data_IF_775072614931
#
_entry.id   IF_775072614931
#
_cell.length_a   1.000
_cell.length_b   1.000
_cell.length_c   1.000
_cell.angle_alpha   90.00
_cell.angle_beta   90.00
_cell.angle_gamma   90.00
#
_symmetry.space_group_name_H-M   'P 1'
#
loop_
_entity.id
_entity.type
_entity.pdbx_description
1 polymer ?
#
# COMPACT_ATOMS: atom_id res chain seq x y z
N UNK A 1 -3.54 -29.07 -7.32
CA UNK A 1 -4.25 -27.56 -7.33
C UNK A 1 -4.60 -26.70 -8.63
N UNK A 2 -5.19 -26.49 -8.97
CA UNK A 2 -5.19 -26.06 -10.23
C UNK A 2 -5.49 -24.07 -10.05
N UNK A 3 -3.73 -23.64 -10.34
CA UNK A 3 -3.80 -22.42 -10.41
C UNK A 3 -4.30 -21.72 -11.21
N UNK A 4 -5.17 -22.19 -11.90
CA UNK A 4 -6.37 -21.22 -12.71
C UNK A 4 -7.24 -20.87 -12.12
N UNK A 5 -7.28 -21.71 -10.64
CA UNK A 5 -9.04 -21.58 -9.94
C UNK A 5 -8.19 -20.27 -8.76
N UNK A 6 -6.83 -19.93 -9.05
CA UNK A 6 -6.52 -19.34 -7.67
C UNK A 6 -6.76 -17.47 -8.33
N UNK A 7 -5.76 -17.91 -9.80
CA UNK A 7 -5.81 -16.44 -10.28
C UNK A 7 -7.63 -16.11 -10.55
N UNK A 8 -8.63 -17.06 -11.02
CA UNK A 8 -9.97 -16.67 -10.79
C UNK A 8 -10.43 -15.90 -10.15
N UNK A 9 -10.26 -16.85 -8.44
CA UNK A 9 -10.31 -16.52 -7.00
C UNK A 9 -9.87 -14.80 -6.85
N UNK A 10 -8.71 -14.64 -7.76
CA UNK A 10 -7.89 -13.81 -6.79
C UNK A 10 -8.13 -12.40 -7.93
N UNK A 11 -9.01 -12.74 -9.03
CA UNK A 11 -9.21 -11.67 -9.86
C UNK A 11 -10.71 -11.12 -9.47
N UNK A 12 -11.37 -12.50 -9.08
CA UNK A 12 -13.13 -12.15 -8.50
C UNK A 12 -13.09 -11.06 -7.44
N UNK A 13 -11.74 -11.15 -6.45
CA UNK A 13 -11.81 -10.97 -5.12
C UNK A 13 -11.45 -9.46 -5.35
N UNK A 14 -10.21 -9.18 -6.62
CA UNK A 14 -10.08 -7.89 -6.81
C UNK A 14 -11.41 -6.93 -7.60
N UNK A 15 -12.27 -7.16 -8.19
CA UNK A 15 -12.78 -6.97 -9.09
C UNK A 15 -14.08 -6.35 -7.98
N UNK A 16 -14.54 -7.01 -6.55
CA UNK A 16 -15.48 -6.70 -5.68
C UNK A 16 -14.20 -5.71 -4.80
N UNK A 17 -12.97 -5.93 -4.49
CA UNK A 17 -12.59 -4.85 -3.92
C UNK A 17 -12.67 -3.38 -4.63
N UNK A 18 -12.33 -3.34 -5.83
CA UNK A 18 -12.56 -2.39 -6.52
C UNK A 18 -13.58 -1.68 -6.56
N UNK A 19 -14.70 -2.29 -6.94
CA UNK A 19 -16.20 -1.70 -6.69
C UNK A 19 -16.13 -1.37 -5.63
N UNK A 20 -16.04 -2.19 -4.15
CA UNK A 20 -16.37 -1.50 -2.64
C UNK A 20 -15.73 -0.01 -2.72
N UNK A 21 -14.32 0.16 -3.18
CA UNK A 21 -13.56 1.18 -3.10
C UNK A 21 -14.32 2.68 -3.80
N UNK A 22 -14.86 2.18 -4.93
CA UNK A 22 -15.40 3.10 -5.61
C UNK A 22 -16.42 3.72 -5.11
N UNK A 23 -17.16 2.77 -4.49
CA UNK A 23 -18.65 3.17 -3.71
C UNK A 23 -18.65 4.26 -2.50
N UNK A 24 -16.94 3.37 -1.74
CA UNK A 24 -16.88 4.54 -0.79
C UNK A 24 -16.56 5.51 -0.18
N UNK A 25 -17.08 6.59 0.47
CA UNK A 25 -16.89 8.07 0.55
C UNK A 25 -15.28 8.06 0.88
N UNK A 26 -14.74 7.37 1.25
CA UNK A 26 -13.16 7.60 1.96
C UNK A 26 -12.42 7.95 0.67
N UNK A 27 -12.58 6.66 -0.50
CA UNK A 27 -11.79 6.65 -1.53
C UNK A 27 -11.77 8.11 -2.77
N UNK A 28 -12.80 8.50 -2.25
CA UNK A 28 -13.37 9.70 -2.74
C UNK A 28 -12.28 10.90 -3.01
N UNK A 29 -12.49 11.09 -0.95
CA UNK A 29 -11.03 11.75 -0.21
C UNK A 29 -9.85 11.74 -0.57
N UNK A 30 -9.70 10.41 -0.43
CA UNK A 30 -7.92 10.12 -1.24
C UNK A 30 -8.13 10.81 -2.80
N UNK A 31 -8.93 10.02 -3.57
CA UNK A 31 -8.29 10.53 -5.26
C UNK A 31 -8.90 12.23 -5.36
N UNK A 32 -9.71 12.85 -4.47
CA UNK A 32 -9.46 14.66 -4.15
C UNK A 32 -7.68 14.52 -4.04
N UNK A 33 -7.46 13.92 -2.46
CA UNK A 33 -5.65 14.46 -2.21
C UNK A 33 -4.76 14.11 -3.20
N UNK A 34 -4.89 13.66 -4.25
CA UNK A 34 -4.19 13.32 -5.08
C UNK A 34 -3.82 13.89 -6.20
N UNK A 35 -5.80 14.05 -6.46
CA UNK A 35 -5.46 15.31 -7.33
C UNK A 35 -4.86 16.86 -7.30
N UNK A 36 -5.15 16.99 -5.80
CA UNK A 36 -4.46 18.24 -5.21
C UNK A 36 -3.11 18.04 -5.17
N UNK A 37 -2.45 17.12 -4.87
CA UNK A 37 -0.94 16.42 -4.95
C UNK A 37 -0.07 17.43 -6.62
N UNK A 38 -0.67 16.67 -7.20
CA UNK A 38 -0.68 16.74 -8.79
C UNK A 38 -0.90 17.85 -9.60
N UNK A 39 -2.28 18.65 -9.12
CA UNK A 39 -2.43 20.33 -9.60
C UNK A 39 -0.62 20.97 -8.65
N UNK A 40 -0.42 20.88 -7.44
CA UNK A 40 0.92 21.42 -7.07
C UNK A 40 2.01 21.01 -7.72
N UNK A 41 2.40 20.08 -8.03
CA UNK A 41 3.51 19.20 -8.95
C UNK A 41 3.31 20.31 -10.39
N UNK A 42 2.38 20.09 -10.90
CA UNK A 42 2.15 20.92 -12.28
C UNK A 42 2.11 22.46 -12.03
N UNK A 43 1.89 22.82 -11.32
CA UNK A 43 2.34 24.06 -10.82
C UNK A 43 3.70 24.90 -10.62
N UNK A 44 4.33 23.92 -9.85
CA UNK A 44 5.81 23.73 -10.02
C UNK A 44 6.25 24.11 -11.06
N UNK A 45 5.91 23.03 -11.74
CA UNK A 45 6.66 22.47 -13.73
C UNK A 45 6.67 23.90 -14.07
N UNK A 46 5.14 24.21 -14.60
CA UNK A 46 4.87 25.38 -14.67
C UNK A 46 5.51 26.84 -14.80
N UNK A 47 6.19 26.40 -13.38
CA UNK A 47 7.13 27.75 -12.83
C UNK A 47 8.21 27.47 -13.14
N UNK A 48 8.88 26.52 -13.45
CA UNK A 48 9.87 26.15 -13.87
C UNK A 48 10.31 26.20 -15.29
N UNK A 49 9.13 25.90 -15.91
CA UNK A 49 9.24 25.68 -17.48
C UNK A 49 8.28 27.12 -18.31
N UNK A 50 8.35 28.06 -17.37
CA UNK A 50 7.64 29.45 -18.28
C UNK A 50 6.48 29.22 -18.38
N UNK A 51 5.09 28.80 -18.27
CA UNK A 51 4.22 28.35 -18.39
C UNK A 51 3.74 27.27 -19.43
N UNK A 52 4.22 26.38 -19.43
CA UNK A 52 4.80 25.30 -20.18
C UNK A 52 4.64 23.89 -19.18
N UNK A 53 3.50 23.22 -19.57
CA UNK A 53 3.13 21.58 -19.01
C UNK A 53 3.75 20.57 -19.66
N UNK A 54 4.71 19.40 -18.72
CA UNK A 54 5.40 18.75 -19.83
C UNK A 54 3.71 17.22 -20.03
N UNK A 55 3.11 17.54 -19.44
CA UNK A 55 1.93 16.51 -19.10
C UNK A 55 0.63 17.27 -18.39
N UNK A 56 -0.54 16.98 -18.92
CA UNK A 56 -1.86 17.62 -18.38
C UNK A 56 -2.13 16.74 -16.65
N UNK A 57 -2.51 17.46 -15.74
CA UNK A 57 -3.25 16.70 -14.54
C UNK A 57 -4.08 15.46 -14.88
N UNK A 58 -4.76 15.71 -15.85
CA UNK A 58 -6.09 14.33 -16.48
C UNK A 58 -5.18 13.56 -16.74
N UNK A 59 -4.14 13.43 -17.27
CA UNK A 59 -3.51 12.64 -18.45
C UNK A 59 -2.61 11.52 -16.89
N UNK A 60 -1.73 12.74 -16.02
CA UNK A 60 -1.02 12.58 -14.99
C UNK A 60 -2.10 11.40 -14.12
N UNK A 61 -3.34 11.93 -13.52
CA UNK A 61 -3.88 11.23 -12.79
C UNK A 61 -4.45 9.69 -13.54
N UNK A 62 -4.99 9.79 -14.28
CA UNK A 62 -5.65 8.77 -15.24
C UNK A 62 -4.46 7.74 -15.44
N UNK A 63 -2.93 7.88 -15.96
CA UNK A 63 -1.77 7.10 -15.39
C UNK A 63 -1.75 6.44 -14.52
N UNK A 64 -1.57 7.09 -13.20
CA UNK A 64 -1.61 6.78 -12.36
C UNK A 64 -2.50 5.85 -11.55
N UNK A 65 -3.94 6.33 -11.92
CA UNK A 65 -4.79 5.15 -11.45
C UNK A 65 -4.67 4.04 -12.42
N UNK A 66 -4.54 3.99 -13.74
CA UNK A 66 -4.32 2.79 -14.29
C UNK A 66 -3.18 1.74 -14.05
N UNK A 67 -2.53 2.30 -13.66
CA UNK A 67 -1.26 1.65 -13.03
C UNK A 67 -1.20 1.21 -11.45
N UNK A 68 -2.41 2.03 -10.72
CA UNK A 68 -2.56 1.22 -9.67
C UNK A 68 -3.38 0.38 -9.61
N UNK A 69 -4.27 -0.06 -10.64
CA UNK A 69 -5.42 -0.96 -11.08
C UNK A 69 -4.34 -1.89 -11.04
N UNK A 70 -3.74 -1.46 -12.20
CA UNK A 70 -2.96 -2.92 -12.83
C UNK A 70 -2.21 -3.15 -11.74
N UNK A 71 -1.25 -2.52 -11.16
CA UNK A 71 -0.26 -3.02 -9.98
C UNK A 71 -1.08 -3.67 -8.84
N UNK A 72 -2.10 -3.35 -8.38
CA UNK A 72 -3.24 -3.95 -7.62
C UNK A 72 -3.62 -5.31 -7.89
N UNK A 73 -3.84 -5.71 -9.24
CA UNK A 73 -4.33 -6.90 -9.64
C UNK A 73 -3.28 -7.98 -9.92
N UNK A 74 -2.00 -7.25 -10.25
CA UNK A 74 -1.12 -8.50 -10.12
C UNK A 74 -0.68 -8.46 -9.00
N UNK A 75 -0.50 -7.61 -8.03
CA UNK A 75 -0.24 -7.84 -6.60
C UNK A 75 -0.95 -8.56 -5.81
N UNK A 76 -2.36 -8.72 -5.95
CA UNK A 76 -3.39 -9.92 -5.37
C UNK A 76 -3.00 -11.20 -6.02
N UNK A 77 -2.39 -10.99 -7.66
CA UNK A 77 -2.56 -13.10 -8.00
C UNK A 77 -0.90 -13.21 -7.35
N UNK A 78 -0.15 -12.41 -7.18
CA UNK A 78 0.80 -12.83 -6.35
C UNK A 78 0.54 -12.66 -5.15
N UNK A 79 0.09 -12.32 -4.07
CA UNK A 79 -0.50 -12.51 -2.99
C UNK A 79 -1.05 -14.17 -2.35
N UNK A 80 -1.93 -14.44 -3.22
CA UNK A 80 -2.76 -15.20 -3.22
C UNK A 80 -2.27 -16.52 -4.10
N UNK A 81 -1.05 -16.38 -4.65
CA UNK A 81 -0.26 -17.76 -4.81
C UNK A 81 0.34 -17.61 -4.86
N UNK A 82 1.10 -17.25 -3.31
CA UNK A 82 2.03 -17.42 -2.54
C UNK A 82 1.27 -17.62 -1.17
N UNK A 83 -0.11 -17.66 -1.31
CA UNK A 83 -0.85 -17.88 0.15
C UNK A 83 -0.90 -16.71 1.09
N UNK A 84 -0.23 -15.19 1.05
CA UNK A 84 -0.04 -14.84 1.99
C UNK A 84 -1.53 -14.12 2.55
N UNK A 85 -2.12 -14.72 3.41
CA UNK A 85 -2.96 -14.40 4.32
C UNK A 85 -3.25 -13.42 5.40
N UNK A 86 -3.65 -12.60 5.61
CA UNK A 86 -3.83 -12.24 6.98
C UNK A 86 -4.98 -12.61 7.98
N UNK A 87 -4.47 -13.79 8.48
CA UNK A 87 -5.36 -14.24 9.58
C UNK A 87 -6.01 -13.17 10.58
N UNK A 88 -5.36 -11.90 10.87
CA UNK A 88 -6.27 -10.93 11.63
C UNK A 88 -6.33 -9.98 11.05
N UNK A 89 -7.50 -9.06 11.16
CA UNK A 89 -7.75 -7.84 10.24
C UNK A 89 -7.10 -7.13 10.90
N UNK A 90 -6.94 -7.25 11.92
CA UNK A 90 -6.83 -5.76 13.43
C UNK A 90 -5.48 -5.35 12.76
N UNK A 91 -4.24 -6.65 12.71
CA UNK A 91 -2.74 -5.59 12.30
C UNK A 91 -2.63 -4.53 11.26
N UNK A 92 -3.16 -4.72 10.02
CA UNK A 92 -3.65 -3.57 9.26
C UNK A 92 -3.56 -2.60 9.71
N UNK A 93 -5.15 -2.89 10.28
CA UNK A 93 -5.47 -1.35 10.75
C UNK A 93 -4.67 -0.56 11.23
N UNK A 94 -3.78 -1.34 12.47
CA UNK A 94 -2.95 -0.32 13.20
C UNK A 94 -1.61 -0.45 12.31
N UNK A 95 -1.28 -0.90 10.99
CA UNK A 95 -0.19 -0.52 10.25
C UNK A 95 -0.26 1.20 9.88
N UNK A 96 -1.59 1.12 8.75
CA UNK A 96 -2.06 2.58 8.03
C UNK A 96 -1.93 3.52 9.14
N UNK A 97 -3.14 3.23 10.34
CA UNK A 97 -2.79 4.43 11.40
C UNK A 97 -1.72 4.32 11.33
N UNK A 98 -0.63 3.78 11.94
CA UNK A 98 0.63 4.33 12.21
C UNK A 98 1.50 4.61 10.90
N UNK A 99 1.25 4.67 9.87
CA UNK A 99 1.65 4.78 8.49
C UNK A 99 1.44 6.55 8.43
N UNK A 100 0.05 6.89 8.72
CA UNK A 100 -0.89 7.86 8.69
C UNK A 100 -0.47 8.86 9.94
N UNK A 101 0.14 8.31 10.63
CA UNK A 101 0.47 8.94 12.04
C UNK A 101 2.50 9.09 11.90
N UNK A 102 2.97 8.62 10.97
CA UNK A 102 4.43 8.71 10.79
C UNK A 102 4.40 9.76 9.65
N UNK A 103 3.41 9.61 8.83
CA UNK A 103 3.41 10.89 7.52
C UNK A 103 3.74 12.52 8.30
N UNK A 104 2.78 12.59 9.67
CA UNK A 104 2.59 13.82 10.23
C UNK A 104 4.25 14.49 10.64
N UNK A 105 5.41 13.47 11.03
CA UNK A 105 6.66 13.95 11.13
C UNK A 105 7.33 14.19 10.10
N UNK A 106 6.98 13.24 8.58
CA UNK A 106 7.48 13.61 7.52
C UNK A 106 6.53 12.72 6.68
N UNK A 107 6.49 12.91 4.88
CA UNK A 107 6.10 12.61 4.26
C UNK A 107 6.43 11.01 3.58
N UNK A 108 7.70 11.24 3.75
CA UNK A 108 8.47 10.06 3.69
C UNK A 108 8.19 8.53 4.45
N UNK A 109 7.74 9.07 5.20
CA UNK A 109 7.68 8.13 6.02
C UNK A 109 6.17 7.26 6.21
N UNK A 110 5.18 7.44 5.37
CA UNK A 110 4.05 6.72 4.68
C UNK A 110 4.36 5.72 4.09
N UNK A 111 5.13 4.69 3.66
CA UNK A 111 5.72 3.93 3.21
C UNK A 111 5.81 2.85 4.01
N UNK A 112 4.93 1.26 3.78
CA UNK A 112 4.51 0.68 4.49
C UNK A 112 5.62 -0.38 5.17
N UNK A 113 7.03 -0.14 4.69
CA UNK A 113 8.25 -0.41 5.24
C UNK A 113 8.50 0.12 6.99
N UNK A 114 8.37 1.16 6.45
CA UNK A 114 8.69 1.70 8.04
C UNK A 114 7.72 1.33 9.16
N UNK A 115 6.67 1.32 8.90
CA UNK A 115 5.51 1.47 9.82
C UNK A 115 5.39 -0.03 9.69
N UNK A 116 5.14 -0.89 8.90
CA UNK A 116 5.81 -2.25 8.93
C UNK A 116 6.55 -3.05 10.05
N UNK A 117 7.69 -2.37 9.79
CA UNK A 117 9.03 -3.42 9.99
C UNK A 117 8.58 -2.09 12.17
N UNK A 118 8.67 -1.26 12.43
CA UNK A 118 8.65 -0.98 13.58
C UNK A 118 7.12 -1.29 14.70
N UNK A 119 6.17 -1.71 14.01
CA UNK A 119 5.02 -2.47 14.04
C UNK A 119 5.84 -4.06 14.68
N UNK A 120 6.45 -4.57 13.86
CA UNK A 120 6.73 -5.97 13.89
C UNK A 120 7.87 -6.04 15.20
N UNK A 121 8.30 -5.22 15.17
CA UNK A 121 9.79 -5.09 16.38
C UNK A 121 8.99 -5.26 17.68
N UNK A 122 8.27 -3.47 17.63
CA UNK A 122 6.89 -3.78 18.90
C UNK A 122 6.00 -5.38 19.74
N UNK A 123 5.39 -5.67 18.22
CA UNK A 123 5.37 -7.43 18.46
C UNK A 123 6.23 -8.11 19.08
N UNK A 124 7.34 -8.11 18.28
CA UNK A 124 8.61 -9.35 18.80
C UNK A 124 8.64 -9.23 19.80
N UNK A 125 9.11 -7.89 20.71
CA UNK A 125 9.64 -7.35 22.07
C UNK A 125 8.08 -8.23 22.91
N UNK A 126 7.59 -7.70 22.55
CA UNK A 126 6.18 -8.44 23.55
C UNK A 126 5.55 -9.41 23.74
N UNK A 127 5.68 -10.38 22.50
CA UNK A 127 5.91 -11.52 22.39
C UNK A 127 6.90 -12.42 23.36
N UNK A 128 7.82 -12.02 23.15
CA UNK A 128 9.35 -12.27 24.14
C UNK A 128 9.23 -12.17 25.70
N UNK A 129 8.53 -11.26 25.40
CA UNK A 129 8.35 -10.74 27.26
C UNK A 129 7.82 -11.89 27.93
N UNK A 130 6.41 -11.83 27.16
CA UNK A 130 4.93 -12.61 27.03
C UNK A 130 5.40 -14.45 27.44
N UNK A 131 6.48 -14.53 26.71
CA UNK A 131 7.09 -15.62 26.97
C UNK A 131 7.84 -16.22 27.98
N UNK A 132 8.31 -15.25 28.69
CA UNK A 132 9.42 -15.14 29.98
C UNK A 132 7.84 -15.48 31.13
N UNK A 133 6.78 -15.07 30.75
CA UNK A 133 5.88 -14.66 32.24
C UNK A 133 6.54 -13.57 32.62
N UNK A 134 7.08 -12.84 32.05
CA UNK A 134 6.87 -11.28 33.30
C UNK A 134 5.75 -10.86 32.89
N UNK A 135 4.94 -10.89 31.62
CA UNK A 135 3.55 -9.90 31.46
C UNK A 135 2.60 -10.94 32.21
N UNK A 136 1.89 -9.79 33.57
CA UNK A 136 1.03 -10.39 34.18
C UNK A 136 -0.26 -10.40 33.70
N UNK A 137 -0.90 -11.18 33.57
CA UNK A 137 -2.75 -11.25 33.25
C UNK A 137 -3.37 -10.31 33.66
N UNK A 138 -3.79 -9.00 32.91
CA UNK A 138 -4.87 -7.84 33.40
C UNK A 138 -3.79 -6.85 33.30
N UNK A 139 -2.72 -6.53 32.50
CA UNK A 139 -1.86 -5.11 32.78
C UNK A 139 -2.53 -4.90 31.76
N UNK A 140 -2.16 -3.56 31.44
CA UNK A 140 -2.21 -2.95 29.72
C UNK A 140 -1.91 -3.44 29.03
N UNK A 141 -0.27 -4.33 28.83
CA UNK A 141 0.31 -4.61 28.23
C UNK A 141 0.04 -5.79 27.81
N UNK A 142 -0.55 -6.55 28.20
CA UNK A 142 -1.64 -7.63 27.94
C UNK A 142 -2.50 -7.40 26.90
N UNK A 143 -3.15 -6.22 27.25
CA UNK A 143 -4.27 -5.98 26.24
C UNK A 143 -3.52 -5.51 25.25
N UNK A 144 -2.81 -4.54 24.88
CA UNK A 144 -2.18 -4.28 23.82
C UNK A 144 -1.39 -5.50 22.96
N UNK A 145 -1.13 -6.23 23.80
CA UNK A 145 -0.25 -7.63 22.94
C UNK A 145 -1.53 -8.11 22.40
N UNK A 146 -2.76 -8.32 23.00
CA UNK A 146 -3.65 -9.31 22.53
C UNK A 146 -4.35 -8.42 21.00
N UNK A 147 -4.62 -7.44 21.33
CA UNK A 147 -4.58 -6.16 19.96
C UNK A 147 -3.45 -6.32 19.06
N UNK A 148 -2.49 -6.55 19.28
CA UNK A 148 -1.30 -6.65 18.42
C UNK A 148 -0.98 -7.59 17.87
N UNK A 149 -1.50 -8.71 18.42
CA UNK A 149 -1.19 -10.30 17.64
C UNK A 149 -1.54 -10.78 16.07
N UNK A 150 -0.74 -10.19 15.21
CA UNK A 150 -1.01 -10.47 13.74
C UNK A 150 0.50 -11.32 13.18
N UNK A 151 0.47 -11.85 12.57
CA UNK A 151 1.80 -12.64 11.86
C UNK A 151 2.25 -11.93 10.95
N UNK A 152 3.89 -11.36 11.61
CA UNK A 152 4.88 -10.63 11.32
C UNK A 152 5.22 -11.23 10.06
N UNK A 153 5.53 -12.49 9.65
CA UNK A 153 5.75 -13.03 8.49
C UNK A 153 5.08 -13.03 7.20
N UNK A 154 3.58 -12.84 7.74
CA UNK A 154 2.65 -12.86 6.44
C UNK A 154 2.44 -10.80 5.94
N UNK A 155 3.20 -9.82 7.22
CA UNK A 155 3.39 -8.55 6.98
C UNK A 155 4.15 -7.95 6.51
N UNK A 156 5.77 -9.08 6.59
CA UNK A 156 6.86 -8.05 6.15
C UNK A 156 6.44 -9.09 4.58
N UNK A 157 5.99 -10.39 4.24
CA UNK A 157 5.83 -10.65 2.95
C UNK A 157 5.08 -9.67 2.09
N UNK A 158 3.66 -9.19 2.33
CA UNK A 158 3.14 -8.20 1.94
C UNK A 158 3.94 -6.56 1.71
N UNK A 159 4.54 -6.29 2.74
CA UNK A 159 5.70 -5.07 2.41
C UNK A 159 6.50 -5.44 1.50
N UNK A 160 7.07 -6.44 1.12
CA UNK A 160 7.79 -6.77 0.11
C UNK A 160 7.25 -6.81 -1.25
N UNK A 161 6.18 -7.61 -1.13
CA UNK A 161 5.29 -7.21 -2.69
C UNK A 161 4.64 -6.13 -2.63
N UNK A 162 4.94 -4.80 -2.02
CA UNK A 162 4.30 -3.67 -2.35
C UNK A 162 5.37 -2.99 -2.87
N UNK A 163 6.51 -2.88 -2.20
CA UNK A 163 7.48 -2.70 -2.72
C UNK A 163 8.39 -3.11 -4.07
N UNK A 164 8.47 -4.29 -4.35
CA UNK A 164 8.54 -5.28 -5.69
C UNK A 164 6.87 -4.48 -6.52
N UNK A 165 5.92 -4.60 -6.39
CA UNK A 165 5.21 -3.46 -7.41
C UNK A 165 5.40 -2.17 -7.62
N UNK A 166 5.13 -1.97 -6.57
CA UNK A 166 6.33 -0.28 -6.66
C UNK A 166 7.56 0.01 -7.52
N UNK A 167 8.51 -0.91 -7.61
CA UNK A 167 9.43 -0.96 -8.27
C UNK A 167 9.40 -1.01 -9.87
N UNK A 168 8.29 -2.01 -9.89
CA UNK A 168 8.00 -2.20 -11.41
C UNK A 168 7.18 -0.84 -11.62
N UNK A 169 6.14 -0.54 -11.51
CA UNK A 169 5.35 0.60 -11.62
C UNK A 169 6.40 2.05 -12.19
N UNK A 170 7.92 2.08 -11.18
CA UNK A 170 8.73 3.09 -11.42
C UNK A 170 10.07 2.78 -12.49
N UNK A 171 9.79 1.70 -12.71
CA UNK A 171 10.66 1.31 -14.18
C UNK A 171 9.63 1.59 -14.87
N UNK A 172 8.66 1.25 -15.02
CA UNK A 172 7.23 1.37 -16.29
C UNK A 172 7.11 3.48 -16.57
N UNK A 173 6.87 3.56 -15.75
CA UNK A 173 6.26 5.17 -15.78
C UNK A 173 6.64 6.28 -14.78
N UNK A 174 8.49 6.25 -14.24
CA UNK A 174 8.70 6.60 -13.44
C UNK A 174 9.38 8.25 -14.17
N UNK A 175 9.81 8.16 -15.79
CA UNK A 175 10.58 8.86 -16.55
C UNK A 175 9.92 9.42 -16.51
N UNK A 176 8.53 10.04 -16.45
CA UNK A 176 7.79 10.48 -17.28
C UNK A 176 7.56 12.07 -16.56
N UNK A 177 7.41 11.63 -14.98
CA UNK A 177 7.29 12.88 -13.67
C UNK A 177 9.04 13.34 -13.82
N UNK A 178 9.82 13.11 -13.91
CA UNK A 178 10.77 14.30 -14.58
C UNK A 178 10.86 15.37 -14.83
N UNK A 179 11.25 16.57 -13.63
CA UNK A 179 11.17 17.72 -13.94
C UNK A 179 12.67 18.28 -13.86
N UNK A 180 13.27 19.32 -14.54
CA UNK A 180 14.40 19.68 -14.66
C UNK A 180 14.26 20.99 -13.30
N UNK A 181 15.07 20.65 -12.08
CA UNK A 181 15.24 22.16 -11.18
C UNK A 181 16.70 22.85 -11.64
N UNK A 182 16.89 23.92 -11.56
CA UNK A 182 18.35 24.51 -11.30
C UNK A 182 18.26 24.96 -9.44
N UNK A 183 19.29 24.55 -8.56
CA UNK A 183 19.45 25.13 -7.64
C UNK A 183 21.00 25.38 -7.01
N UNK A 184 20.87 26.39 -6.38
CA UNK A 184 22.06 26.69 -6.27
C UNK A 184 23.00 26.18 -4.81
N UNK A 185 24.19 25.70 -5.02
CA UNK A 185 24.68 25.23 -4.08
C UNK A 185 26.57 25.16 -4.02
N UNK A 186 26.90 25.80 -3.14
CA UNK A 186 28.15 26.36 -3.04
C UNK A 186 28.91 27.58 -3.85
N UNK A 187 27.57 28.39 -4.34
CA UNK A 187 27.64 29.40 -5.56
C UNK A 187 27.66 29.02 -6.68
N UNK A 188 27.78 27.59 -6.79
CA UNK A 188 27.65 26.89 -8.39
C UNK A 188 26.07 26.85 -8.49
N UNK A 189 25.58 26.58 -9.87
CA UNK A 189 24.20 26.41 -10.65
C UNK A 189 24.56 25.62 -10.89
N UNK A 190 23.96 23.96 -10.09
CA UNK A 190 23.65 23.18 -10.20
C UNK A 190 22.70 22.52 -11.11
N UNK A 191 22.22 21.69 -11.89
CA UNK A 191 21.02 21.08 -12.49
C UNK A 191 20.51 19.93 -11.82
N UNK A 192 19.47 19.85 -11.29
CA UNK A 192 18.31 18.54 -10.98
C UNK A 192 17.50 17.65 -11.46
N UNK A 193 17.27 16.89 -10.87
CA UNK A 193 15.65 16.61 -11.43
C UNK A 193 14.63 16.35 -10.54
N UNK A 194 13.89 16.82 -10.00
CA UNK A 194 12.79 16.05 -9.39
C UNK A 194 11.98 15.18 -9.92
N UNK A 195 12.22 14.21 -9.44
CA UNK A 195 11.05 13.27 -9.82
C UNK A 195 10.09 12.87 -8.77
N UNK A 196 8.37 13.01 -9.21
CA UNK A 196 7.62 12.49 -8.26
C UNK A 196 6.46 12.03 -9.13
N UNK A 197 5.77 10.71 -8.38
CA UNK A 197 4.75 9.91 -8.96
C UNK A 197 3.98 9.63 -7.48
N UNK A 198 2.79 9.98 -7.87
CA UNK A 198 1.91 9.33 -6.38
C UNK A 198 0.82 8.36 -7.35
N UNK A 199 1.40 6.74 -6.89
CA UNK A 199 0.53 5.88 -6.86
C UNK A 199 -0.48 5.28 -6.06
N UNK A 200 -1.75 4.87 -6.14
CA UNK A 200 -2.99 4.35 -5.78
C UNK A 200 -3.01 3.22 -4.79
N UNK A 201 -1.45 2.70 -4.90
CA UNK A 201 -1.57 0.60 -4.52
C UNK A 201 -1.51 0.76 -3.13
N UNK A 202 -1.13 1.61 -2.06
CA UNK A 202 -1.61 1.53 -0.61
C UNK A 202 -2.86 1.43 -0.69
N UNK A 203 -3.82 2.37 -1.23
CA UNK A 203 -5.34 2.69 -1.02
C UNK A 203 -5.91 1.28 -1.42
N UNK A 204 -5.29 0.60 -2.35
CA UNK A 204 -6.19 -0.37 -3.21
C UNK A 204 -6.09 -1.66 -2.01
N UNK A 205 -4.55 -1.68 -1.62
CA UNK A 205 -4.55 -2.66 -0.33
C UNK A 205 -5.48 -3.01 0.74
N UNK A 206 -6.00 -1.35 1.13
CA UNK A 206 -6.61 -1.18 2.45
C UNK A 206 -7.97 -1.92 2.08
N UNK A 207 -8.34 -1.46 1.05
CA UNK A 207 -9.93 -1.86 0.29
C UNK A 207 -9.52 -3.34 -0.12
N UNK A 208 -8.91 -4.00 -0.69
CA UNK A 208 -8.41 -5.55 -0.53
C UNK A 208 -9.17 -6.36 0.17
N UNK A 209 -8.33 -5.79 1.30
CA UNK A 209 -8.92 -6.61 2.72
C UNK A 209 -10.19 -6.04 3.80
N UNK A 210 -10.10 -4.88 3.40
CA UNK A 210 -11.68 -4.49 4.42
C UNK A 210 -12.73 -5.11 3.90
N UNK A 211 -12.90 -4.95 2.79
CA UNK A 211 -13.90 -6.25 1.90
C UNK A 211 -13.84 -7.13 2.01
N UNK A 212 -13.19 -7.85 3.29
CA UNK A 212 -12.83 -9.16 3.88
C UNK A 212 -13.54 -10.38 2.97
N UNK A 213 -12.49 -10.93 2.97
CA UNK A 213 -13.23 -12.54 2.59
C UNK A 213 -14.51 -13.00 3.27
N UNK A 214 -15.85 -12.56 3.01
CA UNK A 214 -16.35 -12.74 3.41
C UNK A 214 -16.72 -15.10 2.94
N UNK A 215 -16.46 -15.15 2.27
CA UNK A 215 -16.59 -16.55 2.10
C UNK A 215 -15.17 -17.16 2.06
N UNK A 216 -15.10 -17.01 3.50
CA UNK A 216 -14.17 -18.69 3.64
C UNK A 216 -14.68 -20.05 3.21
N UNK A 217 -16.05 -19.75 2.94
CA UNK A 217 -16.62 -21.03 2.30
C UNK A 217 -16.57 -21.18 0.71
N UNK A 218 -15.96 -20.17 0.13
CA UNK A 218 -15.53 -20.34 -1.12
C UNK A 218 -14.21 -20.63 -1.29
N UNK A 219 -13.15 -20.63 -0.69
CA UNK A 219 -11.86 -20.56 -0.70
C UNK A 219 -12.07 -22.00 -0.15
N UNK A 220 -12.61 -22.72 1.00
CA UNK A 220 -13.56 -23.73 1.35
C UNK A 220 -13.64 -25.07 -0.17
N UNK A 221 -14.71 -24.12 -0.89
CA UNK A 221 -15.22 -24.74 -1.37
C UNK A 221 -14.95 -25.00 -2.67
N UNK A 222 -14.07 -24.07 -3.04
CA UNK A 222 -12.78 -23.90 -4.45
C UNK A 222 -11.70 -25.23 -4.14
N UNK A 223 -10.86 -25.71 -2.12
CA UNK A 223 -10.23 -26.25 -1.82
C UNK A 223 -10.58 -27.85 -1.50
N UNK A 224 -11.99 -27.60 -1.68
CA UNK A 224 -12.50 -29.57 -1.15
C UNK A 224 -13.22 -29.27 -2.48
N UNK A 225 -14.16 -28.86 -3.13
CA UNK A 225 -14.64 -29.10 -4.60
C UNK A 225 -13.77 -29.79 -5.46
N UNK A 226 -12.26 -29.77 -5.30
CA UNK A 226 -11.70 -30.79 -6.33
C UNK A 226 -11.27 -31.79 -5.54
N UNK A 227 -11.85 -32.43 -4.52
CA UNK A 227 -11.78 -33.62 -3.78
C UNK A 227 -13.22 -34.32 -3.80
N UNK A 228 -13.83 -34.30 -4.35
CA UNK A 228 -15.02 -35.13 -5.04
C UNK A 228 -15.04 -35.03 -6.36
#
# INVERSE_FOLDING_TARGET
MDIFKLIYFAFKSYANAVLTFLLDPISWIFLFIIIGQYKKFITLQQNIYGGKTKQDTKELVTTSVLFGIIAGLVGSIIMTTFGVTFYKANGLNYLILLSLLLMLISPRYVCLSYSGGILSIIVLILSALSSKGIIVEGSLVSNIYNALNFDVPALMAIVAIMHFMESILMWLDGNRGATPVFMKQDDEIVGAFIMQRFWIIPIILYFFMGSGISNLSDVLATLIGGLL
#
